data_IF_910365444433
#
_entry.id   IF_910365444433
#
_cell.length_a   1.000
_cell.length_b   1.000
_cell.length_c   1.000
_cell.angle_alpha   90.00
_cell.angle_beta   90.00
_cell.angle_gamma   90.00
#
_symmetry.space_group_name_H-M   'P 1'
#
loop_
_entity.id
_entity.type
_entity.pdbx_description
1 polymer ?
#
# COMPACT_ATOMS: atom_id res chain seq x y z
N UNK A 1 -28.45 12.14 -6.76
CA UNK A 1 -29.48 12.30 -4.81
C UNK A 1 -28.53 12.38 -4.19
N UNK A 2 -28.10 12.82 -2.92
CA UNK A 2 -27.28 12.92 -2.18
C UNK A 2 -27.68 12.08 -0.65
N UNK A 3 -26.80 11.16 -0.25
CA UNK A 3 -27.70 10.58 0.61
C UNK A 3 -26.43 11.00 1.84
N UNK A 4 -25.89 12.04 1.86
CA UNK A 4 -25.72 12.66 3.05
C UNK A 4 -26.28 12.87 4.41
N UNK A 5 -27.17 13.21 4.76
CA UNK A 5 -28.13 12.97 5.87
C UNK A 5 -28.41 11.74 6.30
N UNK A 6 -29.18 10.96 5.30
CA UNK A 6 -28.78 9.82 5.62
C UNK A 6 -27.96 9.04 6.67
N UNK A 7 -27.00 8.87 5.77
CA UNK A 7 -25.21 8.27 6.16
C UNK A 7 -24.63 9.59 7.70
N UNK A 8 -25.30 10.57 7.69
CA UNK A 8 -24.93 11.18 9.01
C UNK A 8 -25.88 10.32 10.34
N UNK A 9 -26.72 10.52 9.72
CA UNK A 9 -27.91 9.11 10.98
C UNK A 9 -27.32 7.81 11.06
N UNK A 10 -26.71 7.45 10.43
CA UNK A 10 -26.71 6.00 10.09
C UNK A 10 -25.10 5.82 10.50
N UNK A 11 -24.42 6.31 10.73
CA UNK A 11 -22.56 6.35 10.83
C UNK A 11 -22.59 7.09 12.67
N UNK A 12 -23.01 7.76 12.69
CA UNK A 12 -23.55 8.22 14.23
C UNK A 12 -24.19 7.04 15.15
N UNK A 13 -25.13 6.29 14.47
CA UNK A 13 -25.59 5.24 14.91
C UNK A 13 -24.66 4.13 15.42
N UNK A 14 -24.62 4.00 13.87
CA UNK A 14 -23.01 2.61 14.12
C UNK A 14 -22.14 2.75 15.07
N UNK A 15 -21.95 3.80 15.25
CA UNK A 15 -20.81 4.55 16.25
C UNK A 15 -21.05 4.41 17.56
N UNK A 16 -22.35 4.39 17.92
CA UNK A 16 -22.99 4.49 19.53
C UNK A 16 -23.52 5.86 19.33
N UNK A 17 -23.13 6.79 18.93
CA UNK A 17 -23.16 8.31 19.26
C UNK A 17 -24.68 8.96 19.42
N UNK A 18 -24.85 9.49 20.74
CA UNK A 18 -25.95 10.27 20.71
C UNK A 18 -25.90 11.56 19.56
N UNK A 19 -26.87 12.72 19.09
CA UNK A 19 -26.73 13.59 18.07
C UNK A 19 -26.31 14.83 19.55
N UNK A 20 -25.75 14.71 20.47
CA UNK A 20 -25.15 15.27 21.19
C UNK A 20 -23.61 15.21 21.10
N UNK A 21 -22.72 13.83 21.31
CA UNK A 21 -22.21 13.55 21.29
C UNK A 21 -20.90 13.86 20.11
N UNK A 22 -22.21 13.24 18.30
CA UNK A 22 -21.46 14.21 17.38
C UNK A 22 -21.58 15.17 17.38
N UNK A 23 -22.14 16.17 18.09
CA UNK A 23 -22.03 17.77 17.91
C UNK A 23 -20.76 18.22 18.32
N UNK A 24 -20.51 17.62 19.64
CA UNK A 24 -19.42 17.40 20.77
C UNK A 24 -18.01 17.60 19.95
N UNK A 25 -17.79 16.28 19.09
CA UNK A 25 -16.65 15.96 18.49
C UNK A 25 -16.84 16.89 17.06
N UNK A 26 -17.31 17.59 16.66
CA UNK A 26 -17.46 18.15 15.52
C UNK A 26 -17.19 20.16 16.02
N UNK A 27 -17.73 20.22 16.96
CA UNK A 27 -17.90 21.76 17.81
C UNK A 27 -18.78 22.25 17.25
N UNK A 28 -19.98 21.73 17.31
CA UNK A 28 -21.52 22.37 16.61
C UNK A 28 -22.61 21.86 17.49
N UNK A 29 -23.59 22.13 17.76
CA UNK A 29 -24.93 22.43 18.78
C UNK A 29 -25.86 20.84 17.88
N UNK A 30 -26.13 20.10 19.35
CA UNK A 30 -27.00 19.17 19.14
C UNK A 30 -28.30 19.44 18.11
N UNK A 31 -28.77 20.80 17.85
CA UNK A 31 -29.63 21.30 17.19
C UNK A 31 -29.49 21.02 15.61
N UNK A 32 -28.48 21.61 15.41
CA UNK A 32 -27.75 21.77 13.91
C UNK A 32 -27.29 19.69 13.79
N UNK A 33 -27.00 19.20 14.30
CA UNK A 33 -26.99 17.93 13.86
C UNK A 33 -28.20 17.38 13.19
N UNK A 34 -29.11 17.28 14.43
CA UNK A 34 -30.51 16.93 14.33
C UNK A 34 -31.34 18.23 12.93
N UNK A 35 -30.65 19.28 12.62
CA UNK A 35 -30.84 20.14 11.75
C UNK A 35 -30.82 18.88 10.09
N UNK A 36 -29.41 18.49 10.35
CA UNK A 36 -28.73 17.87 8.94
C UNK A 36 -29.32 16.38 9.18
N UNK A 37 -29.69 15.61 9.52
CA UNK A 37 -30.25 14.39 9.68
C UNK A 37 -31.34 14.37 9.00
N UNK A 38 -32.29 15.30 9.60
CA UNK A 38 -33.82 15.63 8.91
C UNK A 38 -33.88 16.81 7.62
N UNK A 39 -32.69 16.38 7.01
CA UNK A 39 -33.01 17.97 5.55
C UNK A 39 -32.77 18.97 5.77
N UNK A 40 -33.54 19.75 7.17
CA UNK A 40 -33.74 20.58 7.59
C UNK A 40 -32.64 21.58 7.10
N UNK A 41 -31.30 21.43 6.92
CA UNK A 41 -30.25 22.40 6.91
C UNK A 41 -28.82 21.42 5.60
N UNK A 42 -28.70 22.19 5.54
CA UNK A 42 -27.07 21.32 4.68
C UNK A 42 -25.64 22.11 5.65
N UNK A 43 -25.03 20.88 5.87
CA UNK A 43 -23.72 20.86 6.09
C UNK A 43 -22.72 22.42 4.92
N UNK A 44 -21.75 22.85 5.95
CA UNK A 44 -20.78 23.45 5.10
C UNK A 44 -19.89 22.40 4.46
N UNK A 45 -18.76 22.46 3.65
CA UNK A 45 -18.00 21.89 3.19
C UNK A 45 -16.86 21.55 4.11
N UNK A 46 -16.76 22.63 4.84
CA UNK A 46 -15.63 22.49 5.72
C UNK A 46 -16.10 21.27 7.08
N UNK A 47 -17.50 21.20 7.89
CA UNK A 47 -18.08 20.47 8.21
C UNK A 47 -18.23 19.19 7.75
N UNK A 48 -18.65 18.71 6.31
CA UNK A 48 -18.42 17.67 5.71
C UNK A 48 -17.21 17.22 5.75
N UNK A 49 -16.08 17.71 5.29
CA UNK A 49 -14.64 17.30 5.58
C UNK A 49 -14.51 16.90 6.96
N UNK A 50 -14.83 17.34 7.94
CA UNK A 50 -14.94 16.88 9.58
C UNK A 50 -15.50 15.67 9.44
N UNK A 51 -16.00 15.43 9.42
CA UNK A 51 -17.41 14.17 9.34
C UNK A 51 -16.86 13.26 8.65
N UNK A 52 -16.35 13.68 7.49
CA UNK A 52 -15.38 12.31 6.81
C UNK A 52 -14.30 11.85 7.17
N UNK A 53 -13.43 12.90 7.75
CA UNK A 53 -12.42 12.32 8.82
C UNK A 53 -13.07 11.77 9.85
N UNK A 54 -13.68 12.29 10.64
CA UNK A 54 -14.17 11.51 11.84
C UNK A 54 -14.41 10.32 11.51
N UNK A 55 -15.40 9.99 10.48
CA UNK A 55 -16.03 8.56 10.28
C UNK A 55 -15.18 7.91 9.22
N UNK A 56 -13.66 8.42 8.95
CA UNK A 56 -12.49 7.92 8.11
C UNK A 56 -13.57 7.08 6.69
N UNK A 57 -14.14 8.07 6.08
CA UNK A 57 -14.71 7.63 4.73
C UNK A 57 -13.90 8.76 3.53
N UNK A 58 -13.93 9.05 2.20
CA UNK A 58 -13.66 9.76 1.84
C UNK A 58 -15.14 10.39 1.15
N UNK A 59 -15.33 12.51 0.90
CA UNK A 59 -16.29 12.86 0.55
C UNK A 59 -17.35 12.02 -0.41
N UNK A 60 -17.24 11.48 -1.48
CA UNK A 60 -17.71 10.79 -2.23
C UNK A 60 -18.27 9.66 -1.43
N UNK A 61 -18.07 8.97 -0.44
CA UNK A 61 -18.45 8.26 0.12
C UNK A 61 -19.71 8.43 0.85
N UNK A 62 -19.46 9.65 1.79
CA UNK A 62 -20.23 10.22 2.79
C UNK A 62 -21.22 11.32 1.79
N UNK A 63 -21.27 11.66 0.40
CA UNK A 63 -21.90 12.25 -0.01
C UNK A 63 -22.86 11.66 -0.90
N UNK A 64 -22.63 10.50 -1.72
CA UNK A 64 -23.22 9.72 -3.10
C UNK A 64 -23.09 8.31 -2.93
N UNK A 65 -22.95 8.03 -1.70
CA UNK A 65 -23.15 6.23 -1.72
C UNK A 65 -24.28 6.27 -0.56
N UNK A 66 -24.95 4.88 -0.63
CA UNK A 66 -25.61 4.80 0.51
C UNK A 66 -25.35 4.04 1.65
N UNK A 67 -25.14 4.28 2.50
CA UNK A 67 -24.32 3.46 3.74
C UNK A 67 -25.19 2.80 4.47
N UNK A 68 -26.78 3.38 4.25
CA UNK A 68 -27.42 2.14 5.29
C UNK A 68 -27.94 1.63 4.50
N UNK A 69 -27.88 0.50 3.10
CA UNK A 69 -27.90 -0.51 2.73
C UNK A 69 -27.24 -1.63 2.89
N UNK A 70 -26.68 -1.56 3.70
CA UNK A 70 -25.74 -2.30 4.34
C UNK A 70 -24.41 -3.27 3.39
N UNK A 71 -24.66 -2.25 1.98
CA UNK A 71 -22.86 -2.05 1.09
C UNK A 71 -22.23 -2.32 1.60
N UNK A 72 -21.53 -2.33 2.40
CA UNK A 72 -19.74 -1.98 2.82
C UNK A 72 -19.39 -1.14 3.61
N UNK A 73 -19.56 -1.41 5.11
CA UNK A 73 -18.04 -1.35 5.79
C UNK A 73 -17.07 -1.13 4.75
N UNK A 74 -16.45 -0.55 4.38
CA UNK A 74 -15.36 -0.85 3.56
C UNK A 74 -14.67 -1.90 3.95
N UNK A 75 -15.27 -2.96 3.60
CA UNK A 75 -14.38 -4.62 3.69
C UNK A 75 -13.01 -4.02 3.51
N UNK A 76 -11.99 -4.10 4.38
CA UNK A 76 -10.79 -4.35 4.01
C UNK A 76 -10.79 -5.15 3.54
N UNK A 77 -10.24 -4.92 2.36
CA UNK A 77 -9.73 -5.90 1.16
C UNK A 77 -8.65 -6.48 1.25
N UNK A 78 -9.17 -7.68 1.93
CA UNK A 78 -7.89 -8.65 2.12
C UNK A 78 -7.37 -9.60 1.20
N UNK A 79 -8.20 -9.43 -0.08
CA UNK A 79 -7.78 -10.34 -0.81
C UNK A 79 -7.24 -9.27 -2.56
N UNK A 80 -7.27 -8.40 -2.71
CA UNK A 80 -6.80 -7.38 -3.47
C UNK A 80 -8.14 -7.07 -4.35
N UNK A 81 -9.33 -7.61 -4.16
CA UNK A 81 -10.49 -7.73 -5.07
C UNK A 81 -11.30 -6.48 -5.13
N UNK A 82 -11.16 -4.83 -4.46
CA UNK A 82 -11.46 -3.93 -4.48
C UNK A 82 -10.86 -3.43 -5.36
N UNK A 83 -11.77 -2.48 -6.35
CA UNK A 83 -11.49 -1.65 -7.50
C UNK A 83 -10.26 -0.75 -7.32
N UNK A 84 -9.27 -1.05 -7.86
CA UNK A 84 -8.58 0.03 -7.14
C UNK A 84 -8.04 0.78 -8.51
N UNK A 85 -8.18 2.12 -8.88
CA UNK A 85 -7.42 2.77 -9.90
C UNK A 85 -6.00 3.21 -9.94
N UNK A 86 -5.27 2.47 -10.73
CA UNK A 86 -4.12 2.60 -10.60
C UNK A 86 -3.94 3.86 -12.04
N UNK A 87 -3.32 4.78 -11.88
CA UNK A 87 -3.00 5.78 -12.91
C UNK A 87 -1.58 5.13 -13.80
N UNK A 88 -1.92 5.24 -14.91
CA UNK A 88 -0.81 4.92 -15.97
C UNK A 88 -0.76 6.42 -16.82
N UNK A 89 0.55 6.68 -17.25
CA UNK A 89 1.04 7.05 -17.99
C UNK A 89 1.02 7.17 -19.31
N UNK A 90 0.23 7.49 -20.31
CA UNK A 90 0.91 6.68 -21.85
C UNK A 90 1.43 7.80 -22.59
N UNK A 91 2.22 7.68 -23.69
CA UNK A 91 3.19 8.25 -25.05
C UNK A 91 2.37 8.67 -25.71
N UNK A 92 2.76 9.43 -26.99
CA UNK A 92 2.34 9.47 -28.13
C UNK A 92 1.65 8.88 -28.89
N UNK A 93 2.30 7.19 -28.70
CA UNK A 93 1.84 5.68 -29.43
C UNK A 93 1.29 5.47 -28.84
N UNK A 94 0.47 5.78 -27.75
CA UNK A 94 -0.36 4.76 -26.79
C UNK A 94 0.11 3.85 -26.16
N UNK A 95 1.63 3.75 -25.88
CA UNK A 95 2.26 2.71 -24.94
C UNK A 95 2.36 3.62 -23.43
N UNK A 96 1.81 2.20 -23.14
CA UNK A 96 2.59 2.71 -21.19
C UNK A 96 4.06 3.28 -20.98
N UNK A 97 3.94 4.58 -20.24
CA UNK A 97 5.62 4.65 -19.86
C UNK A 97 5.49 3.87 -18.07
N UNK A 98 7.08 3.66 -17.93
CA UNK A 98 7.13 2.67 -16.66
C UNK A 98 7.32 4.18 -15.99
N UNK A 99 6.73 4.41 -15.08
CA UNK A 99 6.77 5.23 -13.95
C UNK A 99 7.85 5.29 -12.95
N UNK A 100 9.04 5.85 -12.73
CA UNK A 100 10.08 5.82 -11.55
C UNK A 100 9.09 6.48 -10.05
N UNK A 101 10.09 5.62 -8.89
CA UNK A 101 9.57 6.11 -7.72
C UNK A 101 10.94 5.99 -7.25
N UNK A 102 11.86 7.65 -7.28
CA UNK A 102 13.13 7.55 -6.65
C UNK A 102 12.87 7.59 -4.81
N UNK A 103 13.58 7.33 -4.36
CA UNK A 103 13.87 7.23 -2.84
C UNK A 103 12.88 8.65 -2.60
N UNK A 104 13.44 9.82 -3.11
CA UNK A 104 12.92 11.31 -2.94
C UNK A 104 11.87 11.04 -2.57
N UNK A 105 10.94 10.19 -3.43
CA UNK A 105 9.57 10.79 -3.81
C UNK A 105 8.66 9.49 -3.12
N UNK A 106 9.21 8.61 -2.15
CA UNK A 106 8.19 7.55 -1.48
C UNK A 106 7.21 7.65 -0.49
N UNK A 107 7.74 9.00 0.19
CA UNK A 107 6.74 9.88 1.11
C UNK A 107 5.71 10.12 0.34
N UNK A 108 6.08 10.87 -0.59
CA UNK A 108 4.81 11.56 -1.57
C UNK A 108 3.91 10.12 -1.94
N UNK A 109 4.89 9.07 -3.05
CA UNK A 109 3.96 7.75 -3.51
C UNK A 109 2.78 7.28 -2.37
N UNK A 110 3.15 7.21 -1.09
CA UNK A 110 2.13 7.03 -0.19
C UNK A 110 0.87 7.63 -0.29
N UNK A 111 1.04 8.89 -0.36
CA UNK A 111 -0.11 9.73 -0.30
C UNK A 111 -0.77 9.86 -1.67
N UNK A 112 0.36 9.94 -2.71
CA UNK A 112 -0.41 10.47 -4.38
C UNK A 112 -0.54 9.01 -5.11
N UNK A 113 -0.34 7.89 -4.62
CA UNK A 113 -0.38 6.43 -5.36
C UNK A 113 -1.60 6.52 -6.64
N UNK A 114 -2.51 6.91 -5.88
CA UNK A 114 -3.57 7.07 -7.14
C UNK A 114 -4.27 8.27 -7.37
N UNK A 115 -3.11 9.46 -7.41
CA UNK A 115 -3.56 10.62 -7.97
C UNK A 115 -2.71 10.36 -9.11
N UNK A 116 -3.23 10.93 -10.70
CA UNK A 116 -2.97 11.27 -11.85
C UNK A 116 -1.73 12.19 -12.21
N UNK A 117 -2.05 12.92 -11.23
CA UNK A 117 -1.08 14.12 -11.59
C UNK A 117 -0.09 13.92 -10.83
N UNK A 118 0.08 13.44 -9.92
CA UNK A 118 1.56 13.27 -9.06
C UNK A 118 1.73 11.96 -9.98
N UNK A 119 1.29 11.01 -10.04
CA UNK A 119 1.65 9.86 -10.99
C UNK A 119 2.75 10.76 -12.43
N UNK A 120 1.68 11.48 -13.27
CA UNK A 120 2.39 11.98 -14.27
C UNK A 120 3.89 12.72 -13.97
N UNK A 121 3.71 13.52 -12.78
CA UNK A 121 4.78 14.40 -12.63
C UNK A 121 6.51 13.11 -12.27
N UNK A 122 5.80 12.08 -11.72
CA UNK A 122 7.11 11.05 -11.74
C UNK A 122 8.18 10.82 -12.87
N UNK A 123 9.59 11.12 -13.49
CA UNK A 123 10.30 10.33 -14.07
C UNK A 123 9.91 8.75 -14.64
N UNK A 124 9.98 9.19 -16.27
CA UNK A 124 9.59 8.41 -16.88
C UNK A 124 10.76 7.20 -17.23
N UNK A 125 10.69 6.17 -17.26
CA UNK A 125 11.35 4.96 -17.90
C UNK A 125 10.65 4.52 -19.42
N UNK A 126 11.29 4.19 -20.62
CA UNK A 126 11.09 3.65 -21.43
C UNK A 126 12.15 2.08 -21.40
N UNK A 127 11.22 1.12 -21.22
CA UNK A 127 12.33 -0.37 -21.31
C UNK A 127 11.59 -1.43 -22.47
N UNK A 128 12.23 -1.44 -23.68
CA UNK A 128 11.48 -2.36 -25.04
C UNK A 128 12.64 -3.62 -24.54
N UNK A 129 11.93 -4.31 -23.36
CA UNK A 129 12.32 -5.72 -23.12
C UNK A 129 11.08 -6.70 -23.84
N UNK A 130 11.55 -7.71 -24.32
CA UNK A 130 10.33 -8.87 -24.64
C UNK A 130 9.86 -9.42 -23.40
N UNK A 131 10.31 -9.26 -22.48
CA UNK A 131 10.01 -10.00 -21.10
C UNK A 131 8.58 -8.99 -20.23
N UNK A 132 8.54 -7.54 -20.64
CA UNK A 132 7.32 -6.94 -21.03
C UNK A 132 6.72 -6.53 -21.33
N UNK A 133 5.23 -7.95 -20.76
CA UNK A 133 3.82 -7.64 -21.73
C UNK A 133 3.10 -6.31 -21.69
N UNK A 134 2.76 -6.25 -23.00
CA UNK A 134 1.98 -4.85 -23.04
C UNK A 134 0.47 -4.38 -22.40
N UNK A 135 0.59 -5.92 -22.05
CA UNK A 135 -1.48 -5.65 -21.00
C UNK A 135 -1.37 -5.80 -19.20
N UNK A 136 0.32 -5.78 -19.18
CA UNK A 136 0.83 -5.22 -17.98
C UNK A 136 1.23 -4.00 -17.78
N UNK A 137 1.09 -3.44 -16.35
CA UNK A 137 1.32 -2.24 -15.91
C UNK A 137 2.73 -2.37 -14.54
N UNK A 138 3.49 -1.66 -15.31
CA UNK A 138 4.71 -1.66 -14.28
C UNK A 138 5.60 -0.47 -13.86
N UNK A 139 5.99 -0.46 -13.23
CA UNK A 139 6.77 0.55 -12.34
C UNK A 139 7.88 0.50 -11.78
N UNK A 140 8.96 1.43 -11.71
CA UNK A 140 10.36 1.19 -11.41
C UNK A 140 10.34 2.15 -9.81
N UNK A 141 10.55 1.23 -9.10
CA UNK A 141 11.14 1.80 -7.28
C UNK A 141 12.15 1.66 -6.82
N UNK A 142 13.05 2.53 -6.49
CA UNK A 142 14.67 2.96 -5.81
C UNK A 142 14.25 2.27 -5.08
N UNK A 143 15.26 1.40 -4.74
CA UNK A 143 15.34 1.08 -3.22
C UNK A 143 16.65 1.58 -2.43
N UNK A 144 16.34 1.27 -0.98
CA UNK A 144 17.46 1.72 -0.06
C UNK A 144 17.96 0.83 0.55
N UNK A 145 18.72 0.60 1.41
CA UNK A 145 19.45 -0.03 2.42
C UNK A 145 19.90 -1.60 1.82
N UNK A 146 20.35 -2.36 2.96
CA UNK A 146 20.73 -3.74 3.11
C UNK A 146 20.09 -4.93 2.87
N UNK A 147 18.44 -4.49 3.28
CA UNK A 147 17.68 -5.50 3.41
C UNK A 147 17.37 -6.60 2.96
N UNK A 148 17.33 -6.84 1.66
CA UNK A 148 17.25 -7.73 0.56
C UNK A 148 18.48 -7.66 -0.63
N UNK A 149 19.52 -8.05 -0.11
CA UNK A 149 21.70 -8.04 -0.74
C UNK A 149 20.90 -9.66 -1.40
N UNK A 150 21.14 -10.02 -2.31
CA UNK A 150 22.50 -9.36 -2.81
C UNK A 150 22.04 -8.01 -3.34
N UNK A 151 20.84 -7.36 -3.92
CA UNK A 151 20.96 -6.54 -4.54
C UNK A 151 21.32 -5.21 -3.86
N UNK A 152 21.99 -4.62 -4.66
CA UNK A 152 22.73 -3.39 -4.10
C UNK A 152 21.99 -2.20 -3.97
N UNK A 153 22.28 -1.71 -2.30
CA UNK A 153 21.55 0.26 -2.38
C UNK A 153 21.31 0.67 -3.65
N UNK A 154 20.61 1.56 -3.70
CA UNK A 154 19.66 2.30 -4.55
C UNK A 154 19.62 1.79 -5.94
N UNK A 155 20.06 0.68 -5.75
CA UNK A 155 19.24 -0.29 -7.71
C UNK A 155 17.62 0.46 -7.77
N UNK A 156 17.67 -0.23 -8.66
CA UNK A 156 16.06 0.63 -9.40
C UNK A 156 15.13 -1.17 -9.67
N UNK A 157 14.43 -1.48 -8.68
CA UNK A 157 13.13 -2.64 -9.26
C UNK A 157 12.56 -2.57 -10.06
N UNK A 158 12.28 -3.29 -11.07
CA UNK A 158 11.08 -3.44 -11.92
C UNK A 158 10.29 -4.16 -11.41
N UNK A 159 9.14 -3.39 -11.38
CA UNK A 159 8.16 -4.21 -10.74
C UNK A 159 6.38 -4.32 -11.79
N UNK A 160 5.74 -5.70 -11.67
CA UNK A 160 4.42 -5.40 -12.37
C UNK A 160 3.50 -5.63 -10.79
N UNK A 161 2.44 -4.75 -11.85
CA UNK A 161 1.18 -4.45 -10.97
C UNK A 161 0.56 -5.69 -10.53
N UNK A 162 0.26 -6.60 -9.45
CA UNK A 162 -0.50 -7.78 -8.49
C UNK A 162 -2.20 -7.36 -8.67
N UNK A 163 -3.31 -6.99 -8.79
CA UNK A 163 -4.49 -6.72 -8.64
C UNK A 163 -5.02 -7.64 -7.81
N UNK A 164 -4.67 -8.75 -8.16
CA UNK A 164 -5.24 -10.28 -7.59
C UNK A 164 -4.58 -10.76 -6.55
N UNK A 165 -4.32 -10.58 -5.02
CA UNK A 165 -3.40 -10.62 -3.85
C UNK A 165 -3.58 -12.16 -3.72
N UNK A 166 -4.56 -13.12 -4.33
CA UNK A 166 -4.24 -14.60 -3.97
C UNK A 166 -3.61 -15.20 -5.14
N UNK A 167 -2.88 -14.24 -6.17
CA UNK A 167 -2.24 -14.90 -6.88
C UNK A 167 -0.57 -14.95 -6.19
N UNK A 168 -0.22 -14.24 -5.38
CA UNK A 168 0.92 -13.62 -4.86
C UNK A 168 1.71 -15.52 -4.27
N UNK A 169 2.59 -15.57 -4.85
CA UNK A 169 3.53 -16.92 -4.79
C UNK A 169 4.34 -16.65 -3.20
N UNK A 170 4.28 -17.82 -2.54
CA UNK A 170 5.12 -17.90 -1.43
C UNK A 170 6.80 -17.51 -2.01
N UNK A 171 7.45 -16.56 -1.12
CA UNK A 171 9.27 -16.48 -1.75
C UNK A 171 9.23 -15.89 -2.68
N UNK A 172 8.10 -15.23 -3.24
CA UNK A 172 8.68 -13.86 -4.29
C UNK A 172 8.77 -12.93 -3.90
N UNK A 173 9.40 -11.91 -4.55
CA UNK A 173 9.97 -10.61 -4.11
C UNK A 173 9.22 -9.55 -4.16
N UNK A 174 8.51 -8.74 -3.84
CA UNK A 174 7.39 -7.66 -3.77
C UNK A 174 7.76 -6.49 -3.11
N UNK A 175 7.54 -5.32 -3.67
CA UNK A 175 7.33 -3.91 -3.33
C UNK A 175 5.93 -4.21 -2.80
N UNK A 176 5.58 -3.65 -1.07
CA UNK A 176 4.65 -3.63 -1.01
C UNK A 176 3.84 -1.83 -0.19
N UNK A 177 3.02 -0.98 -1.03
CA UNK A 177 2.82 -0.25 -0.58
C UNK A 177 1.89 -0.05 0.38
N UNK A 178 2.03 0.60 1.91
CA UNK A 178 1.48 -0.15 3.48
C UNK A 178 1.08 1.43 4.02
N UNK A 179 0.44 1.25 4.37
CA UNK A 179 -0.40 2.80 4.82
C UNK A 179 0.32 2.91 6.17
N UNK A 180 0.97 1.79 7.19
CA UNK A 180 1.81 2.04 7.94
C UNK A 180 3.47 2.19 8.52
N UNK A 181 3.76 1.59 7.38
CA UNK A 181 4.98 1.36 6.56
C UNK A 181 5.73 2.43 5.73
N UNK A 182 4.62 2.53 4.76
CA UNK A 182 5.01 3.17 3.45
C UNK A 182 5.30 2.20 2.19
N UNK A 183 6.77 2.10 1.80
CA UNK A 183 7.28 1.22 0.76
C UNK A 183 7.77 0.47 1.38
N UNK A 184 7.85 -1.06 1.60
CA UNK A 184 8.73 -1.81 1.99
C UNK A 184 8.92 -2.76 0.40
N UNK A 185 10.62 -3.42 0.98
CA UNK A 185 10.71 -4.51 -0.28
C UNK A 185 11.15 -5.71 0.53
N UNK A 186 10.06 -6.66 0.43
CA UNK A 186 10.29 -8.19 0.88
C UNK A 186 10.54 -9.37 0.19
N UNK A 187 10.59 -10.36 0.88
CA UNK A 187 9.85 -11.87 0.39
C UNK A 187 8.34 -12.24 1.22
N UNK A 188 7.29 -12.29 0.41
CA UNK A 188 6.11 -12.34 0.94
C UNK A 188 5.90 -13.82 1.14
N UNK A 189 5.11 -14.23 2.19
CA UNK A 189 5.00 -15.73 2.10
C UNK A 189 3.28 -15.42 3.04
N UNK A 190 2.62 -16.69 2.09
CA UNK A 190 0.48 -15.79 2.66
C UNK A 190 0.89 -16.82 4.36
N UNK A 191 -0.20 -16.36 5.12
CA UNK A 191 -0.01 -17.13 6.12
C UNK A 191 -2.15 -16.87 6.35
N UNK A 192 -2.31 -17.98 7.85
CA UNK A 192 -3.65 -18.01 7.64
C UNK A 192 -4.49 -17.01 8.23
N UNK A 193 -5.77 -16.47 8.29
CA UNK A 193 -5.96 -15.81 8.26
C UNK A 193 -5.98 -13.93 7.77
N UNK A 194 -5.47 -13.88 6.62
CA UNK A 194 -5.52 -13.07 5.77
C UNK A 194 -4.33 -12.26 6.03
N UNK A 195 -3.11 -12.90 6.87
CA UNK A 195 -1.96 -12.16 6.94
C UNK A 195 -0.56 -12.41 6.05
N UNK A 196 0.07 -11.54 5.61
CA UNK A 196 1.76 -11.83 4.75
C UNK A 196 2.17 -11.82 6.10
N UNK A 197 3.45 -12.81 5.93
CA UNK A 197 4.80 -12.97 6.75
C UNK A 197 6.01 -12.05 5.70
N UNK A 198 6.17 -11.37 5.79
CA UNK A 198 7.30 -10.85 5.19
C UNK A 198 8.92 -11.00 5.88
N UNK A 199 9.79 -11.16 4.77
CA UNK A 199 11.28 -11.88 5.26
C UNK A 199 12.41 -10.88 4.01
N UNK A 200 12.87 -10.45 4.79
CA UNK A 200 14.17 -10.20 4.29
C UNK A 200 14.92 -10.96 3.89
N UNK A 201 15.97 -10.82 2.59
CA UNK A 201 17.08 -11.54 2.34
C UNK A 201 18.01 -11.67 2.87
N UNK A 202 18.17 -10.37 3.65
CA UNK A 202 19.40 -10.09 4.58
C UNK A 202 18.99 -11.00 5.99
N UNK A 203 19.71 -11.48 6.55
CA UNK A 203 18.82 -12.47 7.99
C UNK A 203 19.08 -11.60 9.34
N UNK A 204 20.10 -10.37 9.43
CA UNK A 204 20.07 -9.79 10.42
C UNK A 204 18.49 -8.98 10.15
N UNK A 205 17.79 -9.34 9.58
CA UNK A 205 16.42 -8.70 9.66
C UNK A 205 15.70 -9.41 9.99
N UNK A 206 14.83 -9.80 10.97
CA UNK A 206 13.96 -10.19 11.64
C UNK A 206 12.56 -10.51 11.07
N UNK A 207 11.79 -12.00 10.75
CA UNK A 207 10.53 -11.63 9.42
C UNK A 207 9.61 -11.11 10.20
N UNK A 208 8.30 -10.74 9.79
CA UNK A 208 7.65 -9.79 10.60
C UNK A 208 5.83 -10.35 10.06
N UNK A 209 4.79 -9.99 10.76
CA UNK A 209 3.60 -10.11 9.84
C UNK A 209 2.99 -8.77 10.04
N UNK A 210 2.24 -8.63 8.35
CA UNK A 210 1.69 -7.64 7.75
C UNK A 210 0.01 -7.85 7.65
N UNK A 211 -0.77 -7.32 8.18
CA UNK A 211 -2.20 -8.01 7.88
C UNK A 211 -2.31 -6.96 6.63
N UNK A 212 -2.97 -7.93 5.82
CA UNK A 212 -3.38 -7.18 4.33
C UNK A 212 -4.41 -5.87 4.30
N UNK A 213 -5.24 -6.04 5.37
CA UNK A 213 -5.89 -4.84 5.58
C UNK A 213 -5.24 -3.53 5.23
N UNK A 214 -3.73 -3.61 5.74
CA UNK A 214 -2.90 -2.48 5.77
C UNK A 214 -2.28 -2.15 4.50
N UNK A 215 -2.18 -3.06 3.44
CA UNK A 215 -2.02 -2.59 1.98
C UNK A 215 -3.32 -2.20 0.88
N UNK A 216 -1.65 -1.00 0.24
CA UNK A 216 -2.11 -0.63 -0.57
C UNK A 216 -2.32 -0.88 -1.78
N UNK A 217 -0.61 -1.06 -2.30
CA UNK A 217 -0.75 -1.76 -3.61
C UNK A 217 0.15 -3.19 -3.18
N UNK A 218 0.31 -3.49 -3.85
CA UNK A 218 1.27 -4.93 -4.29
C UNK A 218 1.65 -4.97 -5.74
N UNK A 219 3.51 -4.94 -5.81
CA UNK A 219 4.41 -5.04 -7.04
C UNK A 219 5.13 -6.64 -6.77
N UNK A 220 4.83 -6.84 -7.74
CA UNK A 220 6.02 -8.29 -8.02
C UNK A 220 7.12 -8.32 -8.73
N UNK A 221 8.35 -7.85 -8.04
CA UNK A 221 9.46 -7.89 -8.78
C UNK A 221 10.00 -8.84 -9.77
N UNK A 222 10.61 -8.13 -10.86
CA UNK A 222 10.85 -8.94 -12.33
C UNK A 222 12.21 -9.05 -12.15
N UNK A 223 12.79 -7.69 -11.91
CA UNK A 223 14.17 -7.70 -11.90
C UNK A 223 14.75 -6.38 -11.70
N UNK A 224 15.80 -6.03 -11.41
CA UNK A 224 17.09 -4.46 -11.04
C UNK A 224 17.86 -4.10 -12.13
N UNK A 225 18.08 -2.83 -12.21
CA UNK A 225 18.67 -2.36 -12.53
C UNK A 225 19.57 -1.40 -11.52
N UNK A 226 21.36 -1.82 -11.37
CA UNK A 226 22.15 -0.92 -10.43
C UNK A 226 22.62 -0.61 -11.73
N UNK A 227 23.39 0.91 -10.71
CA UNK A 227 24.23 1.26 -11.39
C UNK A 227 25.75 1.04 -10.82
N UNK A 228 26.03 0.51 -9.51
CA UNK A 228 26.90 -0.10 -8.90
C UNK A 228 27.41 -1.72 -9.03
N UNK A 229 28.10 -1.32 -10.36
CA UNK A 229 28.85 -2.86 -10.89
C UNK A 229 29.31 -4.05 -9.81
N UNK A 230 29.54 -4.88 -9.58
CA UNK A 230 30.31 -6.18 -8.78
C UNK A 230 31.62 -5.50 -8.40
N UNK A 231 32.05 -5.34 -7.64
CA UNK A 231 34.18 -5.88 -7.52
C UNK A 231 34.32 -7.07 -6.74
N UNK A 232 35.90 -7.12 -6.54
CA UNK A 232 36.14 -8.24 -6.04
C UNK A 232 35.56 -8.16 -4.20
N UNK A 233 35.23 -7.12 -4.18
CA UNK A 233 35.46 -6.68 -2.47
C UNK A 233 33.30 -7.35 -2.02
N UNK A 234 32.97 -6.90 -3.29
CA UNK A 234 31.47 -7.20 -3.09
C UNK A 234 31.65 -8.76 -3.15
N UNK A 235 32.30 -9.16 -3.40
CA UNK A 235 32.03 -11.08 -3.78
C UNK A 235 32.21 -11.57 -2.74
N UNK A 236 33.71 -10.80 -2.10
CA UNK A 236 34.34 -11.59 -0.55
C UNK A 236 33.09 -11.16 0.91
N UNK A 237 32.39 -9.47 0.44
CA UNK A 237 31.34 -9.75 1.31
C UNK A 237 30.12 -10.28 1.56
N UNK A 238 29.48 -10.94 -0.38
CA UNK A 238 28.59 -11.52 -0.36
C UNK A 238 28.79 -12.88 0.64
N UNK A 239 30.33 -13.45 0.47
CA UNK A 239 30.34 -14.70 0.89
C UNK A 239 30.86 -14.88 2.33
N UNK A 240 31.75 -13.89 2.57
CA UNK A 240 31.05 -13.59 4.28
C UNK A 240 29.64 -13.74 5.11
N UNK A 241 28.84 -13.17 4.20
CA UNK A 241 27.79 -12.84 4.57
C UNK A 241 27.01 -14.42 4.61
N UNK A 242 27.31 -15.20 3.33
CA UNK A 242 26.74 -16.54 3.83
C UNK A 242 27.10 -17.58 4.51
N UNK A 243 28.53 -17.31 4.65
CA UNK A 243 28.94 -17.80 5.79
C UNK A 243 28.23 -17.23 7.18
N UNK A 244 28.02 -16.46 7.24
CA UNK A 244 27.40 -15.96 8.75
C UNK A 244 25.73 -16.73 8.71
N UNK A 245 25.41 -16.31 7.99
CA UNK A 245 23.72 -17.08 7.73
C UNK A 245 23.78 -18.98 8.37
N UNK A 246 24.90 -19.22 7.62
CA UNK A 246 24.86 -20.75 7.70
C UNK A 246 25.66 -20.94 9.23
N UNK A 247 26.29 -20.31 9.25
CA UNK A 247 27.20 -20.39 11.25
C UNK A 247 25.36 -19.88 11.87
N UNK A 248 24.51 -18.80 11.77
CA UNK A 248 23.51 -18.96 12.38
C UNK A 248 22.78 -19.52 12.41
N UNK A 249 21.97 -20.19 11.21
CA UNK A 249 21.08 -21.63 10.98
C UNK A 249 21.72 -22.74 11.57
N UNK A 250 22.83 -23.16 11.79
CA UNK A 250 23.59 -24.24 12.78
C UNK A 250 23.44 -23.87 14.08
N UNK A 251 23.76 -22.38 14.49
CA UNK A 251 23.11 -22.24 15.94
C UNK A 251 21.93 -22.62 16.23
N UNK A 252 20.92 -22.03 15.67
CA UNK A 252 19.59 -22.42 15.94
C UNK A 252 18.82 -23.91 15.67
N UNK A 253 19.58 -24.60 14.98
CA UNK A 253 19.63 -26.13 14.82
C UNK A 253 20.17 -27.10 15.94
N UNK A 254 21.57 -26.28 16.30
CA UNK A 254 21.88 -27.03 18.14
C UNK A 254 21.36 -26.48 19.14
N UNK A 255 20.59 -25.22 18.74
CA UNK A 255 19.76 -24.56 20.12
C UNK A 255 18.01 -25.18 19.98
N UNK A 256 18.17 -25.92 19.22
CA UNK A 256 16.80 -26.56 19.00
C UNK A 256 17.06 -28.10 19.48
N UNK A 257 18.03 -29.06 19.41
CA UNK A 257 18.78 -30.24 19.84
C UNK A 257 19.04 -30.15 21.27
N UNK A 258 18.82 -29.05 22.03
CA UNK A 258 19.43 -28.85 23.03
C UNK A 258 18.14 -28.98 24.18
N UNK A 259 16.55 -29.00 23.41
CA UNK A 259 15.77 -28.97 24.09
C UNK A 259 14.86 -30.11 24.09
#
# INVERSE_FOLDING_TARGET
>A
MSYLNQNIKYLRKQRGFTQSDLAERLGLTRSIIGAYEEQRAEPKIETIQKMAYLFELSLDQLINQDLSTGHDTPQVDTKGKTLRILPIVIDQQDQEQISVVPVSARAGYTHGYADPDYIRDLPKFTLPLPELYPDKSYRLFQIEGDSMLPIPDGSYVICEYIENWDTIKDGESHILITQAQGLVYKRVYKEEGGELLLKSDNVLYEPYRLATSGLIEVWRSLAYISFSLPNEEDKQESDIQQLSQIVMQLKADVDKLKK
#
